data_IF_850867252936
#
_entry.id   IF_850867252936
#
_cell.length_a   1.000
_cell.length_b   1.000
_cell.length_c   1.000
_cell.angle_alpha   90.00
_cell.angle_beta   90.00
_cell.angle_gamma   90.00
#
_symmetry.space_group_name_H-M   'P 1'
#
loop_
_entity.id
_entity.type
_entity.pdbx_description
1 polymer ?
#
# COMPACT_ATOMS: atom_id res chain seq x y z
N UNK A 1 1.81 -13.37 4.17
CA UNK A 1 1.00 -12.12 4.98
C UNK A 1 1.39 -10.96 3.88
N UNK A 2 0.52 -10.09 3.71
CA UNK A 2 0.46 -9.21 2.93
C UNK A 2 0.88 -7.97 3.97
N UNK A 3 1.71 -7.28 3.81
CA UNK A 3 2.45 -5.78 4.56
C UNK A 3 1.67 -4.44 3.79
N UNK A 4 1.79 -3.36 4.37
CA UNK A 4 1.63 -2.17 3.92
C UNK A 4 1.76 -1.63 3.00
N UNK A 5 3.07 -2.55 2.38
CA UNK A 5 3.74 -2.42 0.28
C UNK A 5 2.76 -3.10 -0.62
N UNK A 6 1.78 -4.25 -0.32
CA UNK A 6 1.03 -4.69 -1.15
C UNK A 6 0.17 -3.65 -1.24
N UNK A 7 -0.26 -3.67 -2.57
CA UNK A 7 -1.37 -2.39 -2.87
C UNK A 7 -2.69 -2.75 -2.51
N UNK A 8 -3.18 -3.75 -2.30
CA UNK A 8 -4.52 -4.21 -2.28
C UNK A 8 -4.65 -4.35 -0.19
N UNK A 9 -3.55 -4.50 0.23
CA UNK A 9 -3.26 -4.36 2.23
C UNK A 9 -3.66 -3.32 2.03
N UNK A 10 -2.89 -2.73 1.70
CA UNK A 10 -2.81 -0.94 2.14
C UNK A 10 -3.94 -0.18 1.95
N UNK A 11 -4.54 -0.51 0.87
CA UNK A 11 -6.02 0.16 0.40
C UNK A 11 -6.80 -0.12 1.73
N UNK A 12 -6.84 -1.47 2.29
CA UNK A 12 -7.98 -2.13 2.96
C UNK A 12 -7.88 -1.83 4.73
N UNK A 13 -6.38 -1.39 4.68
CA UNK A 13 -5.80 -0.75 5.70
C UNK A 13 -5.01 -1.37 6.50
N UNK A 14 -4.51 -1.76 5.76
CA UNK A 14 -3.14 -2.06 6.59
C UNK A 14 -1.56 -1.21 6.65
N UNK A 15 -1.33 -1.32 8.03
CA UNK A 15 -0.07 -0.41 8.58
C UNK A 15 0.63 -1.22 8.85
N UNK A 16 0.58 -2.29 8.58
CA UNK A 16 1.98 -3.05 8.98
C UNK A 16 3.14 -3.35 8.15
N UNK A 17 4.55 -2.79 8.57
CA UNK A 17 5.67 -3.36 7.54
C UNK A 17 5.92 -4.70 7.86
N UNK A 18 6.99 -5.43 7.30
CA UNK A 18 7.69 -6.32 7.28
C UNK A 18 8.24 -6.47 8.28
N UNK A 19 9.02 -5.87 9.16
CA UNK A 19 10.01 -5.86 10.26
C UNK A 19 8.63 -6.32 11.44
N UNK A 20 7.36 -5.78 11.39
CA UNK A 20 6.52 -5.63 12.36
C UNK A 20 5.71 -7.28 11.98
N UNK A 21 5.40 -7.83 10.62
CA UNK A 21 5.28 -8.77 10.55
C UNK A 21 6.37 -9.87 11.12
N UNK A 22 7.27 -9.77 10.95
CA UNK A 22 8.48 -10.62 11.48
C UNK A 22 8.91 -10.65 13.51
N UNK A 23 8.40 -9.64 13.60
CA UNK A 23 8.22 -9.49 15.59
C UNK A 23 6.69 -10.15 15.57
N UNK A 24 5.81 -9.89 15.00
CA UNK A 24 4.80 -10.66 15.18
C UNK A 24 4.65 -11.63 14.86
N UNK A 25 4.77 -12.88 14.09
CA UNK A 25 5.32 -13.75 14.04
C UNK A 25 6.16 -14.79 14.81
N UNK A 26 7.14 -13.94 15.73
CA UNK A 26 7.97 -14.26 16.38
C UNK A 26 6.83 -14.10 18.17
N UNK A 27 5.75 -13.78 17.99
CA UNK A 27 4.78 -13.81 19.52
C UNK A 27 4.89 -12.38 19.83
N UNK A 28 5.94 -11.16 19.17
CA UNK A 28 5.75 -9.76 19.44
C UNK A 28 4.47 -9.57 19.62
N UNK A 29 4.22 -8.40 20.65
CA UNK A 29 2.93 -7.83 20.43
C UNK A 29 3.11 -6.56 19.52
N UNK A 30 2.17 -6.37 18.16
CA UNK A 30 2.30 -5.39 17.36
C UNK A 30 0.83 -4.69 17.76
N UNK A 31 1.25 -3.19 16.79
CA UNK A 31 0.17 -2.29 17.00
C UNK A 31 -0.11 -2.47 15.34
N UNK A 32 -1.37 -2.48 14.79
CA UNK A 32 -1.97 -1.95 13.59
C UNK A 32 -2.01 -0.49 13.21
N UNK A 33 -2.01 0.35 14.29
CA UNK A 33 -2.36 1.60 14.41
C UNK A 33 -4.09 1.95 14.96
N UNK A 34 -4.72 0.42 14.87
CA UNK A 34 -6.31 0.36 15.57
C UNK A 34 -6.17 -0.30 16.78
N UNK A 35 -5.38 -1.05 17.14
CA UNK A 35 -5.39 -2.02 17.91
C UNK A 35 -3.95 -2.50 18.18
N UNK A 36 -3.81 -3.20 19.29
CA UNK A 36 -2.51 -4.64 19.68
C UNK A 36 -2.85 -5.64 18.82
N UNK A 37 -1.67 -6.89 18.38
CA UNK A 37 -2.03 -7.60 18.18
C UNK A 37 -0.82 -8.66 18.77
N UNK A 38 -1.46 -9.94 19.31
CA UNK A 38 -0.09 -10.69 19.96
C UNK A 38 -0.77 -11.94 19.32
N UNK A 39 0.39 -12.93 18.73
CA UNK A 39 -0.04 -14.62 18.70
C UNK A 39 0.40 -15.19 20.37
N UNK A 40 -0.66 -15.85 20.50
CA UNK A 40 -0.55 -17.15 20.88
C UNK A 40 0.66 -17.79 21.64
N UNK A 41 1.01 -18.06 20.12
CA UNK A 41 2.44 -18.74 20.26
C UNK A 41 3.29 -18.57 19.25
N UNK A 42 4.52 -18.53 19.01
CA UNK A 42 5.51 -18.16 17.80
C UNK A 42 5.48 -19.20 16.75
N UNK A 43 5.26 -18.66 15.53
CA UNK A 43 5.67 -19.10 14.21
C UNK A 43 6.78 -19.85 14.07
N UNK A 44 6.57 -21.42 13.74
CA UNK A 44 8.05 -22.09 13.13
C UNK A 44 8.37 -21.65 11.70
N UNK A 45 7.54 -20.81 10.87
CA UNK A 45 7.88 -20.30 9.94
C UNK A 45 7.15 -19.62 9.25
N UNK A 46 7.50 -18.45 8.51
CA UNK A 46 6.87 -17.25 7.99
C UNK A 46 7.23 -16.56 7.20
N UNK A 47 6.96 -16.04 5.89
CA UNK A 47 7.27 -15.37 5.13
C UNK A 47 6.34 -14.03 4.60
N UNK A 48 6.56 -12.81 4.67
CA UNK A 48 6.33 -11.89 4.10
C UNK A 48 6.11 -12.37 2.49
N UNK A 49 4.80 -11.77 1.71
CA UNK A 49 4.68 -12.12 0.29
C UNK A 49 3.37 -11.13 -0.22
N UNK A 50 3.92 -9.58 -0.30
CA UNK A 50 3.69 -8.88 -1.01
C UNK A 50 3.38 -8.75 -2.48
N UNK A 51 2.36 -8.62 -2.66
CA UNK A 51 2.05 -8.34 -4.18
C UNK A 51 2.97 -7.26 -5.14
N UNK A 52 3.54 -8.25 -6.18
CA UNK A 52 5.27 -7.26 -6.48
C UNK A 52 4.13 -5.96 -7.53
N UNK A 53 2.59 -6.35 -7.92
CA UNK A 53 2.04 -5.17 -8.83
C UNK A 53 2.18 -4.20 -8.09
N UNK A 54 2.26 -2.86 -8.25
CA UNK A 54 2.60 -1.58 -7.54
C UNK A 54 2.74 -1.49 -6.09
N UNK A 55 3.92 -2.45 -5.74
CA UNK A 55 4.64 -2.41 -4.31
C UNK A 55 4.92 -1.20 -4.19
N UNK A 56 4.49 -0.57 -3.01
CA UNK A 56 4.62 0.38 -2.17
C UNK A 56 4.11 1.71 -2.58
N UNK A 57 3.30 1.65 -3.93
CA UNK A 57 2.43 2.65 -4.37
C UNK A 57 1.57 3.19 -3.78
N UNK A 58 0.92 2.62 -2.94
CA UNK A 58 -0.05 3.08 -2.44
C UNK A 58 -0.14 3.87 -1.11
N UNK A 59 0.55 3.49 -0.34
CA UNK A 59 1.99 4.01 0.36
C UNK A 59 1.87 5.90 0.34
N UNK A 60 2.24 5.88 -1.54
CA UNK A 60 3.05 7.27 -1.60
C UNK A 60 2.01 7.79 -2.22
N UNK A 61 0.49 7.23 -2.40
CA UNK A 61 -0.61 8.09 -2.91
C UNK A 61 -1.30 8.50 -2.00
N UNK A 62 -1.21 7.61 -0.74
CA UNK A 62 -1.74 8.44 0.87
C UNK A 62 -0.70 9.67 1.27
N UNK A 63 0.36 9.73 0.81
CA UNK A 63 0.98 10.89 1.66
C UNK A 63 1.37 12.11 0.41
N UNK A 64 0.33 12.71 0.96
CA UNK A 64 0.42 14.30 0.06
C UNK A 64 1.54 15.06 0.02
N UNK A 65 2.47 14.95 0.60
CA UNK A 65 4.23 15.32 0.34
C UNK A 65 4.85 14.77 -0.33
N UNK A 66 4.60 13.55 -0.91
CA UNK A 66 5.44 12.47 -1.92
C UNK A 66 4.70 13.40 -3.13
N UNK A 67 5.81 12.49 -4.39
CA UNK A 67 5.90 13.61 -5.67
C UNK A 67 4.51 12.67 -6.45
N UNK A 68 4.06 11.65 -5.79
CA UNK A 68 2.85 11.20 -6.55
C UNK A 68 1.71 11.77 -5.57
N UNK A 69 1.80 11.56 -4.44
CA UNK A 69 0.50 12.23 -3.48
C UNK A 69 0.27 13.31 -4.02
N UNK A 70 0.80 14.18 -4.22
CA UNK A 70 0.88 15.55 -5.24
C UNK A 70 0.01 16.09 -6.16
N UNK A 71 -0.20 15.14 -6.97
CA UNK A 71 -1.13 14.79 -7.87
C UNK A 71 -2.79 14.61 -7.44
N UNK A 72 -3.22 15.59 -8.54
CA UNK A 72 -4.85 15.73 -7.79
C UNK A 72 -5.65 14.33 -7.83
N UNK A 73 -4.95 13.50 -8.67
CA UNK A 73 -5.90 12.23 -8.73
C UNK A 73 -5.47 11.35 -7.45
N UNK A 74 -4.19 11.79 -6.68
CA UNK A 74 -3.96 11.18 -5.53
C UNK A 74 -4.90 11.58 -4.23
N UNK A 75 -5.78 12.42 -4.21
CA UNK A 75 -6.37 13.29 -3.02
C UNK A 75 -7.48 12.10 -2.35
N UNK A 76 -8.16 11.58 -3.18
CA UNK A 76 -8.91 10.46 -2.83
C UNK A 76 -8.35 9.33 -1.65
N UNK A 77 -6.78 9.69 -2.04
CA UNK A 77 -6.11 8.11 -1.51
C UNK A 77 -5.79 8.93 0.66
N UNK A 78 -5.64 10.11 -0.13
CA UNK A 78 -4.76 11.15 1.38
C UNK A 78 -4.62 10.67 2.84
N UNK A 79 -3.93 10.32 3.56
CA UNK A 79 -4.09 9.97 4.89
C UNK A 79 -5.18 8.68 5.05
N UNK A 80 -5.55 7.58 3.63
CA UNK A 80 -6.10 6.51 3.85
C UNK A 80 -5.89 6.05 5.05
N UNK A 81 -5.12 5.36 5.44
CA UNK A 81 -4.64 4.24 7.09
C UNK A 81 -3.95 5.30 7.88
N UNK A 82 -4.76 6.53 8.44
CA UNK A 82 -4.29 7.11 9.44
C UNK A 82 -5.62 6.76 10.60
N UNK A 83 -5.44 6.59 11.89
CA UNK A 83 -6.26 5.80 12.88
C UNK A 83 -7.87 6.78 12.75
N UNK A 84 -8.15 7.58 12.39
CA UNK A 84 -9.48 8.26 12.09
C UNK A 84 -9.98 8.08 11.44
N UNK A 85 -9.28 7.42 10.02
CA UNK A 85 -10.31 6.65 8.70
C UNK A 85 -10.35 5.45 9.02
N UNK A 86 -10.17 4.54 9.74
CA UNK A 86 -9.81 2.94 10.14
C UNK A 86 -10.74 2.69 10.71
N UNK A 87 -11.80 2.33 9.92
CA UNK A 87 -13.08 2.64 10.72
C UNK A 87 -13.94 1.59 10.14
N UNK A 88 -14.73 0.78 10.76
CA UNK A 88 -15.70 -0.34 10.27
C UNK A 88 -16.47 0.61 8.79
N UNK A 89 -17.13 1.59 9.33
CA UNK A 89 -17.99 2.17 8.32
C UNK A 89 -16.98 2.20 7.15
N UNK A 90 -15.93 2.86 6.90
CA UNK A 90 -14.77 3.42 5.98
C UNK A 90 -14.67 2.18 4.97
N UNK A 91 -15.03 0.87 5.60
CA UNK A 91 -14.19 -0.29 5.10
C UNK A 91 -15.00 -0.13 3.39
N UNK A 92 -16.30 -0.62 2.85
CA UNK A 92 -16.78 0.27 1.93
C UNK A 92 -16.07 1.13 0.98
N UNK A 93 -15.97 2.21 1.53
CA UNK A 93 -15.26 3.09 0.94
C UNK A 93 -14.29 2.88 0.17
N UNK A 94 -13.25 2.49 1.49
CA UNK A 94 -12.16 1.77 0.50
C UNK A 94 -12.11 0.33 -0.33
N UNK A 95 -12.79 -0.17 -0.21
CA UNK A 95 -13.27 -1.21 -1.38
C UNK A 95 -13.78 -0.88 -2.51
N UNK A 96 -14.25 0.43 -2.58
CA UNK A 96 -14.42 1.36 -4.04
C UNK A 96 -13.27 1.81 -4.38
N UNK A 97 -12.59 2.22 -3.33
CA UNK A 97 -11.58 3.13 -4.17
C UNK A 97 -10.42 1.74 -4.93
N UNK A 98 -10.77 0.52 -3.84
CA UNK A 98 -9.66 -0.83 -4.63
C UNK A 98 -10.19 -1.06 -5.64
N UNK A 99 -11.87 -1.00 -6.22
CA UNK A 99 -12.39 -1.52 -7.64
C UNK A 99 -11.80 0.02 -8.63
N UNK A 100 -12.32 1.01 -8.01
CA UNK A 100 -11.91 1.99 -8.95
C UNK A 100 -10.37 1.87 -9.88
N UNK A 101 -9.42 1.60 -9.17
CA UNK A 101 -8.16 1.88 -9.56
C UNK A 101 -7.81 0.08 -10.22
N UNK A 102 -8.50 -0.95 -10.07
CA UNK A 102 -8.80 -2.28 -10.41
C UNK A 102 -9.43 -2.59 -11.91
N UNK A 103 -10.97 -1.37 -11.65
CA UNK A 103 -11.94 -1.83 -12.55
C UNK A 103 -12.74 -1.30 -13.72
N UNK A 104 -11.83 -0.19 -14.48
CA UNK A 104 -12.52 0.78 -15.51
C UNK A 104 -12.20 -0.13 -17.08
N UNK A 105 -11.66 -1.14 -17.01
CA UNK A 105 -11.25 -2.14 -18.18
C UNK A 105 -10.50 -2.85 -17.84
N UNK A 106 -10.81 -4.27 -17.17
CA UNK A 106 -10.21 -5.16 -16.41
C UNK A 106 -8.79 -5.13 -16.74
N UNK A 107 -8.35 -3.98 -15.49
CA UNK A 107 -7.05 -4.28 -14.89
C UNK A 107 -6.22 -2.97 -15.24
N UNK A 108 -6.70 -1.50 -15.66
CA UNK A 108 -5.85 -0.40 -15.72
C UNK A 108 -6.67 0.57 -16.16
N UNK A 109 -6.60 1.94 -15.67
CA UNK A 109 -7.40 3.09 -16.49
C UNK A 109 -6.47 3.60 -17.95
N UNK A 110 -7.07 3.33 -18.48
CA UNK A 110 -6.18 3.78 -19.86
C UNK A 110 -6.07 4.97 -20.56
N UNK A 111 -6.59 6.22 -19.67
CA UNK A 111 -6.75 7.74 -20.23
C UNK A 111 -5.48 8.41 -19.57
N UNK A 112 -4.92 8.90 -20.66
CA UNK A 112 -3.47 9.80 -20.51
C UNK A 112 -4.18 10.28 -19.15
N UNK A 113 -3.07 10.69 -18.37
CA UNK A 113 -3.28 11.72 -17.04
C UNK A 113 -3.29 10.88 -16.12
N UNK A 114 -3.91 9.80 -16.18
CA UNK A 114 -4.26 9.16 -15.01
C UNK A 114 -3.34 8.59 -14.21
N UNK A 115 -3.64 8.33 -12.64
CA UNK A 115 -2.58 8.34 -11.68
C UNK A 115 -1.57 7.52 -11.94
N UNK A 116 -2.07 6.48 -12.96
CA UNK A 116 -1.33 5.27 -13.17
C UNK A 116 -0.56 5.61 -14.14
N UNK A 117 -0.25 6.50 -15.03
CA UNK A 117 0.55 7.09 -16.11
C UNK A 117 1.85 8.15 -14.57
N UNK A 118 1.65 8.59 -13.70
CA UNK A 118 1.90 9.41 -13.51
C UNK A 118 3.12 8.28 -12.07
N UNK A 119 2.25 6.60 -12.13
CA UNK A 119 3.00 6.13 -11.49
C UNK A 119 3.59 5.54 -12.46
N UNK A 120 3.64 4.95 -13.81
CA UNK A 120 4.26 4.64 -14.73
C UNK A 120 5.90 5.52 -14.86
N UNK A 121 5.49 6.82 -15.19
CA UNK A 121 6.86 8.14 -15.04
C UNK A 121 7.64 8.06 -14.15
N UNK A 122 7.09 7.64 -12.90
CA UNK A 122 8.21 7.85 -11.17
C UNK A 122 8.91 6.35 -11.33
N UNK A 123 7.97 4.95 -11.98
CA UNK A 123 8.62 3.47 -12.06
C UNK A 123 9.93 3.92 -13.21
N UNK A 124 9.23 4.72 -14.11
CA UNK A 124 10.40 4.59 -15.76
C UNK A 124 11.66 5.58 -14.86
N UNK A 125 11.03 6.73 -14.44
CA UNK A 125 12.33 7.90 -13.84
C UNK A 125 13.43 7.09 -12.56
N UNK A 126 12.75 6.05 -11.86
CA UNK A 126 13.80 5.51 -11.31
C UNK A 126 14.27 4.50 -11.28
N UNK A 127 13.97 3.74 -11.99
CA UNK A 127 14.29 2.43 -12.58
C UNK A 127 15.59 2.57 -13.48
N UNK A 128 15.54 3.24 -14.59
CA UNK A 128 16.68 4.15 -15.11
C UNK A 128 17.76 4.41 -14.16
N UNK A 129 17.58 5.25 -12.79
CA UNK A 129 18.80 5.99 -11.83
C UNK A 129 19.46 4.01 -11.09
N UNK A 130 18.17 3.09 -10.65
CA UNK A 130 18.70 2.11 -10.33
C UNK A 130 19.72 1.45 -11.63
N UNK A 131 19.23 0.94 -12.71
CA UNK A 131 20.31 0.50 -13.22
C UNK A 131 21.67 1.46 -13.83
N UNK A 132 21.74 2.28 -13.54
CA UNK A 132 23.28 3.21 -13.76
C UNK A 132 23.91 3.16 -12.39
N UNK A 133 23.41 2.36 -11.39
CA UNK A 133 24.22 2.60 -10.41
C UNK A 133 25.11 1.25 -10.25
N UNK A 134 24.38 0.25 -10.91
CA UNK A 134 24.92 -0.80 -11.19
C UNK A 134 26.04 -1.58 -12.29
N UNK A 135 26.59 -0.46 -13.27
CA UNK A 135 27.10 -0.23 -14.11
C UNK A 135 28.82 0.77 -14.27
#
# INVERSE_FOLDING_TARGET
>A
MHTKYSFDAYLLGTNVTPDMSYRFAKGETISNGVRDMTLAEPLDFYAVTDHAILLGMANLWADPTSDVGRHPKAKPYHNLNRPENLSPESAFDRFLLFNDIRGDSGGFPRERGSILDVIRAFFAQNFIFASAAYD
#
